data_IF_522545075172
#
_entry.id   IF_522545075172
#
_cell.length_a   1.000
_cell.length_b   1.000
_cell.length_c   1.000
_cell.angle_alpha   90.00
_cell.angle_beta   90.00
_cell.angle_gamma   90.00
#
_symmetry.space_group_name_H-M   'P 1'
#
loop_
_entity.id
_entity.type
_entity.pdbx_description
1 polymer ?
#
# COMPACT_ATOMS: atom_id res chain seq x y z
N UNK A 1 -40.71 13.75 -24.83
CA UNK A 1 -40.25 13.27 -22.86
C UNK A 1 -38.60 12.96 -22.99
N UNK A 2 -37.85 13.55 -22.28
CA UNK A 2 -36.74 13.08 -22.24
C UNK A 2 -36.73 12.36 -21.02
N UNK A 3 -36.14 10.92 -21.82
CA UNK A 3 -36.05 9.91 -20.47
C UNK A 3 -34.13 10.25 -19.96
N UNK A 4 -34.55 10.98 -18.69
CA UNK A 4 -33.59 11.18 -17.42
C UNK A 4 -32.97 9.61 -17.02
N UNK A 5 -32.30 9.17 -17.51
CA UNK A 5 -31.14 7.65 -16.98
C UNK A 5 -31.09 8.16 -15.62
N UNK A 6 -31.37 7.92 -14.82
CA UNK A 6 -31.06 8.02 -12.99
C UNK A 6 -29.91 6.64 -13.01
N UNK A 7 -28.79 7.10 -13.22
CA UNK A 7 -27.65 6.45 -12.73
C UNK A 7 -27.35 6.38 -11.41
N UNK A 8 -28.12 5.05 -10.78
CA UNK A 8 -28.69 4.51 -9.69
C UNK A 8 -27.07 4.31 -9.10
N UNK A 9 -26.82 4.88 -7.94
CA UNK A 9 -25.31 4.30 -7.38
C UNK A 9 -25.81 3.27 -7.18
N UNK A 10 -25.42 2.23 -7.40
CA UNK A 10 -24.79 0.88 -6.89
C UNK A 10 -23.87 0.84 -5.51
N UNK A 11 -24.54 0.09 -4.54
CA UNK A 11 -23.91 0.25 -3.03
C UNK A 11 -23.21 -0.89 -3.87
N UNK A 12 -21.72 -1.01 -3.03
CA UNK A 12 -21.07 -1.89 -3.09
C UNK A 12 -21.62 -2.99 -2.08
N UNK A 13 -21.44 -4.31 -2.87
CA UNK A 13 -22.15 -5.12 -2.31
C UNK A 13 -21.12 -5.87 -1.04
N UNK A 14 -22.25 -6.36 0.45
CA UNK A 14 -21.22 -6.72 1.35
C UNK A 14 -20.51 -8.17 0.97
N UNK A 15 -19.22 -8.02 1.42
CA UNK A 15 -18.36 -9.24 1.23
C UNK A 15 -18.29 -9.76 2.78
N UNK A 16 -18.71 -11.32 2.61
CA UNK A 16 -18.54 -12.09 3.61
C UNK A 16 -17.16 -11.73 4.20
N UNK A 17 -17.39 -11.74 5.85
CA UNK A 17 -16.14 -11.94 6.88
C UNK A 17 -15.29 -10.58 6.68
N UNK A 18 -15.20 -9.60 6.02
CA UNK A 18 -14.48 -8.36 5.26
C UNK A 18 -15.26 -7.28 6.22
N UNK A 19 -15.13 -6.43 6.88
CA UNK A 19 -15.79 -5.05 7.35
C UNK A 19 -16.38 -4.33 6.00
N UNK A 20 -17.26 -3.32 5.84
CA UNK A 20 -17.72 -2.77 5.26
C UNK A 20 -16.31 -1.55 4.22
N UNK A 21 -16.25 -1.64 3.11
CA UNK A 21 -15.67 -0.37 2.43
C UNK A 21 -15.49 -0.50 0.67
N UNK A 22 -15.03 0.53 0.03
CA UNK A 22 -15.40 0.35 -1.62
C UNK A 22 -14.37 -0.50 -1.64
N UNK A 23 -13.99 -1.30 -2.25
CA UNK A 23 -13.32 -2.31 -2.61
C UNK A 23 -12.61 -1.97 -4.17
N UNK A 24 -13.39 -0.60 -4.66
CA UNK A 24 -13.10 -0.20 -6.34
C UNK A 24 -11.77 0.70 -6.26
N UNK A 25 -11.16 0.64 -7.35
CA UNK A 25 -10.13 1.42 -7.61
C UNK A 25 -10.79 2.70 -7.95
N UNK A 26 -12.33 2.74 -8.45
CA UNK A 26 -13.07 4.16 -8.53
C UNK A 26 -12.97 4.91 -7.10
N UNK A 27 -13.14 4.30 -6.36
CA UNK A 27 -12.73 5.10 -5.07
C UNK A 27 -12.26 6.35 -5.06
N UNK A 28 -10.98 5.26 -4.73
CA UNK A 28 -9.44 6.27 -4.95
C UNK A 28 -9.51 7.27 -5.72
N UNK A 29 -9.69 7.26 -7.05
CA UNK A 29 -9.85 7.64 -8.03
C UNK A 29 -10.72 9.36 -7.73
N UNK A 30 -12.09 9.06 -7.43
CA UNK A 30 -13.21 9.81 -7.20
C UNK A 30 -12.36 10.63 -5.84
N UNK A 31 -11.78 9.67 -4.93
CA UNK A 31 -11.29 10.46 -3.35
C UNK A 31 -10.49 11.76 -4.00
N UNK A 32 -9.25 11.08 -5.06
CA UNK A 32 -8.15 12.03 -5.54
C UNK A 32 -8.69 13.09 -6.44
N UNK A 33 -10.42 13.10 -6.92
CA UNK A 33 -10.91 14.22 -7.44
C UNK A 33 -11.23 15.35 -6.28
N UNK A 34 -11.87 14.92 -5.55
CA UNK A 34 -11.94 15.60 -4.13
C UNK A 34 -10.85 16.41 -3.71
N UNK A 35 -9.88 15.88 -3.43
CA UNK A 35 -8.76 16.16 -2.89
C UNK A 35 -7.15 15.55 -3.80
N UNK A 36 -7.80 17.17 -4.58
CA UNK A 36 -6.47 16.43 -6.02
C UNK A 36 -4.93 16.88 -5.37
N UNK A 37 -4.44 17.49 -4.22
CA UNK A 37 -3.25 17.37 -3.74
C UNK A 37 -3.02 16.00 -3.14
N UNK A 38 -3.73 15.09 -2.85
CA UNK A 38 -3.40 13.75 -2.13
C UNK A 38 -2.79 13.93 -0.61
N UNK A 39 -3.47 14.73 0.19
CA UNK A 39 -3.07 15.06 1.47
C UNK A 39 -4.42 14.88 2.18
N UNK A 40 -5.58 14.70 1.82
CA UNK A 40 -6.52 14.33 2.68
C UNK A 40 -6.64 12.99 2.72
N UNK A 41 -6.32 12.18 4.32
CA UNK A 41 -6.56 11.27 5.35
C UNK A 41 -8.03 10.39 4.71
N UNK A 42 -7.75 9.10 4.06
CA UNK A 42 -8.68 8.21 3.89
C UNK A 42 -9.81 7.92 5.08
N UNK A 43 -11.07 7.58 5.09
CA UNK A 43 -12.23 7.78 5.80
C UNK A 43 -11.25 7.08 6.91
N UNK A 44 -11.58 6.93 7.85
CA UNK A 44 -11.24 6.35 9.18
C UNK A 44 -9.64 6.60 9.54
N UNK A 45 -8.92 6.94 8.93
CA UNK A 45 -7.25 6.82 9.22
C UNK A 45 -6.84 8.55 9.91
N UNK A 46 -6.25 8.79 10.78
CA UNK A 46 -5.20 9.97 11.33
C UNK A 46 -6.75 10.48 12.38
N UNK A 47 -7.43 9.73 13.14
CA UNK A 47 -7.52 9.80 14.08
C UNK A 47 -7.04 9.77 15.51
N UNK A 48 -6.11 11.65 15.39
CA UNK A 48 -5.19 11.35 16.27
C UNK A 48 -5.95 11.19 17.84
N UNK A 49 -6.68 11.16 18.35
CA UNK A 49 -7.02 11.36 19.41
C UNK A 49 -7.82 9.55 19.46
N UNK A 50 -7.41 8.46 18.75
CA UNK A 50 -7.65 7.10 19.31
C UNK A 50 -7.12 6.59 19.67
N UNK A 51 -7.01 5.81 20.69
CA UNK A 51 -6.09 4.91 21.56
C UNK A 51 -6.34 3.23 21.25
N UNK A 52 -5.56 2.81 21.38
CA UNK A 52 -5.50 1.35 20.68
C UNK A 52 -6.25 0.49 21.94
N UNK A 53 -7.06 -0.02 21.49
CA UNK A 53 -7.57 -1.00 22.16
C UNK A 53 -7.04 -2.20 23.09
N UNK A 54 -6.99 -3.13 24.43
CA UNK A 54 -6.58 -4.07 24.61
C UNK A 54 -6.42 -5.44 23.56
N UNK A 55 -7.16 -5.09 22.22
CA UNK A 55 -7.71 -6.41 21.29
C UNK A 55 -6.64 -5.96 20.24
N UNK A 56 -6.77 -4.74 20.71
CA UNK A 56 -5.87 -4.33 18.82
C UNK A 56 -5.18 -3.04 19.88
N UNK A 57 -3.49 -3.48 20.44
CA UNK A 57 -3.08 -2.99 20.97
C UNK A 57 -2.22 -2.10 20.38
N UNK A 58 -2.12 -2.16 18.83
CA UNK A 58 -0.82 -1.89 18.05
C UNK A 58 -1.60 -0.88 16.70
N UNK A 59 -1.42 0.49 17.04
CA UNK A 59 -2.09 1.22 15.82
C UNK A 59 -1.39 0.66 14.35
N UNK A 60 -2.39 0.48 13.16
CA UNK A 60 -1.90 0.29 11.35
C UNK A 60 -1.39 1.47 11.20
N UNK A 61 0.09 1.53 10.47
CA UNK A 61 0.28 2.71 9.55
C UNK A 61 0.10 2.13 8.14
N UNK A 62 -0.33 3.00 7.62
CA UNK A 62 -0.38 2.90 5.91
C UNK A 62 0.67 3.47 5.31
N UNK A 63 1.65 2.33 4.52
CA UNK A 63 2.66 3.10 3.53
C UNK A 63 2.11 3.01 1.66
N UNK A 64 1.98 3.91 1.40
CA UNK A 64 1.58 3.77 -0.29
C UNK A 64 2.32 3.87 -0.87
N UNK A 65 2.59 3.06 -2.05
CA UNK A 65 3.65 2.71 -3.27
C UNK A 65 3.74 4.33 -3.88
N UNK A 66 4.68 3.81 -4.83
CA UNK A 66 5.52 4.44 -5.78
C UNK A 66 4.31 4.97 -6.52
N UNK A 67 4.75 6.86 -6.49
CA UNK A 67 3.42 7.51 -7.49
C UNK A 67 2.40 7.29 -6.85
N UNK A 68 2.11 6.80 -5.83
CA UNK A 68 0.76 7.24 -4.94
C UNK A 68 0.42 8.21 -4.26
N UNK A 69 -0.50 8.29 -3.26
CA UNK A 69 -0.34 9.10 -2.46
C UNK A 69 -1.53 8.53 -1.18
N UNK A 70 -1.37 8.80 -0.12
CA UNK A 70 -2.52 8.35 1.04
C UNK A 70 -4.09 8.32 0.51
N UNK A 71 -4.61 9.50 0.17
CA UNK A 71 -5.75 9.64 -0.47
C UNK A 71 -6.11 8.67 -1.53
N UNK A 72 -5.62 8.35 -2.86
CA UNK A 72 -5.89 7.51 -3.85
C UNK A 72 -5.38 6.11 -3.06
N UNK A 73 -4.76 5.73 -2.42
CA UNK A 73 -4.38 4.31 -2.17
C UNK A 73 -4.99 3.44 -1.20
N UNK A 74 -5.50 4.22 -0.21
CA UNK A 74 -6.14 3.83 0.90
C UNK A 74 -7.77 3.62 1.38
N UNK A 75 -8.12 3.82 0.01
CA UNK A 75 -10.01 3.55 -0.11
C UNK A 75 -10.50 3.08 0.48
N UNK A 76 -9.81 1.58 0.36
CA UNK A 76 -10.10 0.37 0.42
C UNK A 76 -9.57 -0.06 1.87
N UNK A 77 -8.96 -0.34 2.20
CA UNK A 77 -7.87 -0.93 3.34
C UNK A 77 -8.47 0.37 4.65
N UNK A 78 -8.32 1.57 4.80
CA UNK A 78 -8.41 2.05 6.19
C UNK A 78 -9.53 2.09 6.66
N UNK A 79 -10.83 2.55 5.59
CA UNK A 79 -11.96 2.15 6.15
C UNK A 79 -12.24 0.47 6.85
N UNK A 80 -12.11 -0.39 6.25
CA UNK A 80 -12.03 -1.54 6.52
C UNK A 80 -11.28 -1.88 7.94
N UNK A 81 -9.95 -1.70 8.18
CA UNK A 81 -9.34 -1.58 9.14
C UNK A 81 -10.07 -0.97 10.92
N UNK A 82 -10.35 -0.07 9.88
CA UNK A 82 -11.11 1.18 11.19
C UNK A 82 -12.59 0.70 11.33
N UNK A 83 -13.13 0.14 10.64
CA UNK A 83 -14.46 -0.72 11.35
C UNK A 83 -14.27 -2.07 11.49
N UNK A 84 -12.95 -2.42 11.74
CA UNK A 84 -12.27 -3.78 12.51
C UNK A 84 -11.91 -3.28 13.93
N UNK A 85 -11.84 -1.78 13.96
CA UNK A 85 -11.37 -1.55 15.52
C UNK A 85 -9.83 -0.76 15.64
N UNK A 86 -9.10 -0.90 14.49
CA UNK A 86 -7.91 -0.62 14.89
C UNK A 86 -7.90 1.07 14.76
N UNK A 87 -7.04 1.73 15.60
CA UNK A 87 -6.62 2.51 15.37
C UNK A 87 -5.62 3.11 14.05
N UNK A 88 -5.90 3.56 12.25
CA UNK A 88 -5.67 3.63 11.66
C UNK A 88 -4.33 5.17 11.30
N UNK A 89 -3.33 4.99 10.94
CA UNK A 89 -2.53 6.17 10.34
C UNK A 89 -2.61 5.92 9.17
N UNK A 90 -2.43 7.15 8.20
CA UNK A 90 -2.09 7.33 6.89
C UNK A 90 -0.84 8.53 6.45
N UNK A 91 0.32 7.91 6.22
CA UNK A 91 1.06 9.00 5.55
C UNK A 91 1.67 9.76 3.83
N UNK A 92 1.64 10.76 3.59
CA UNK A 92 2.22 10.69 2.35
C UNK A 92 3.65 10.69 2.62
N UNK A 93 4.79 10.24 1.96
CA UNK A 93 6.48 10.07 1.94
C UNK A 93 6.57 10.72 0.51
N UNK A 94 7.98 10.70 0.41
CA UNK A 94 8.82 11.43 -0.27
C UNK A 94 8.15 12.34 -1.83
N UNK A 95 7.62 13.26 -0.81
CA UNK A 95 7.68 14.74 -1.47
C UNK A 95 8.47 15.43 -1.59
N UNK A 96 8.79 16.46 -2.66
CA UNK A 96 9.95 17.24 -2.67
C UNK A 96 9.53 18.45 -2.52
N UNK A 97 10.14 18.99 -1.81
CA UNK A 97 9.76 20.28 -1.46
C UNK A 97 9.52 21.55 -2.29
N UNK A 98 10.29 21.39 -3.57
CA UNK A 98 10.28 22.34 -4.57
C UNK A 98 9.17 21.58 -5.67
N UNK A 99 8.16 21.07 -5.47
CA UNK A 99 6.88 20.46 -6.38
C UNK A 99 5.77 21.36 -6.04
N UNK A 100 5.04 21.71 -7.40
CA UNK A 100 3.97 22.14 -7.46
C UNK A 100 3.21 22.17 -8.23
N UNK A 101 1.81 21.85 -8.26
CA UNK A 101 0.74 21.40 -9.07
C UNK A 101 1.28 21.47 -10.30
N UNK A 102 0.90 20.31 -11.51
CA UNK A 102 0.47 18.87 -10.53
C UNK A 102 1.11 17.92 -9.99
N UNK A 103 2.46 18.17 -10.32
CA UNK A 103 3.79 17.33 -9.78
C UNK A 103 3.29 17.18 -8.01
N UNK A 104 2.95 18.01 -7.46
CA UNK A 104 2.98 17.52 -5.96
C UNK A 104 1.75 16.83 -5.94
N UNK A 105 0.88 16.27 -6.41
CA UNK A 105 0.16 15.04 -6.30
C UNK A 105 0.45 13.75 -6.67
N UNK A 106 1.55 13.48 -6.51
CA UNK A 106 2.53 12.71 -7.13
C UNK A 106 3.71 12.28 -5.98
N UNK A 107 3.39 11.53 -5.24
CA UNK A 107 4.11 11.38 -3.62
C UNK A 107 5.02 9.94 -4.21
N UNK A 108 6.07 9.47 -3.19
CA UNK A 108 6.99 8.56 -3.22
C UNK A 108 8.26 8.31 -4.51
N UNK A 109 8.42 10.08 -4.62
CA UNK A 109 9.61 10.45 -5.70
C UNK A 109 10.82 10.78 -5.01
N UNK A 110 11.07 10.87 -3.69
CA UNK A 110 12.54 10.66 -3.24
C UNK A 110 13.17 9.23 -3.12
N UNK A 111 14.09 8.75 -2.82
CA UNK A 111 15.26 8.20 -2.66
C UNK A 111 14.56 7.33 -1.49
N UNK A 112 14.58 6.13 -1.63
CA UNK A 112 13.58 5.23 -0.64
C UNK A 112 14.24 5.56 0.70
N UNK A 113 15.53 5.56 1.26
CA UNK A 113 16.12 6.10 2.16
C UNK A 113 15.65 7.42 2.93
N UNK A 114 14.74 8.12 2.12
CA UNK A 114 14.46 9.67 2.56
C UNK A 114 13.10 9.43 2.98
N UNK A 115 12.53 8.56 2.26
CA UNK A 115 10.56 8.10 2.83
C UNK A 115 10.96 7.10 4.31
N UNK A 116 12.48 6.75 4.61
CA UNK A 116 12.38 5.82 5.62
C UNK A 116 11.96 6.57 7.37
N UNK A 117 12.76 7.79 6.16
CA UNK A 117 13.21 8.62 7.89
C UNK A 117 11.81 9.09 7.82
N UNK A 118 10.95 9.65 6.86
CA UNK A 118 9.99 10.46 7.34
C UNK A 118 9.17 9.47 8.01
N UNK A 119 9.16 8.12 7.66
CA UNK A 119 8.10 7.18 8.12
C UNK A 119 8.60 6.94 9.73
N UNK A 120 10.32 7.02 9.91
CA UNK A 120 10.80 6.73 11.51
C UNK A 120 10.16 8.20 12.17
N UNK A 121 9.86 9.03 11.43
CA UNK A 121 9.19 10.18 12.47
C UNK A 121 7.56 10.28 12.81
N UNK A 122 6.74 9.57 11.71
CA UNK A 122 5.56 9.55 11.60
C UNK A 122 5.36 8.55 12.59
N UNK A 123 6.40 7.65 12.14
CA UNK A 123 5.85 6.19 14.25
C UNK A 123 6.19 6.49 14.92
N UNK A 124 7.32 7.43 15.24
CA UNK A 124 7.07 8.34 16.37
C UNK A 124 6.08 8.89 17.10
N UNK A 125 5.58 9.90 15.94
CA UNK A 125 4.69 10.32 16.37
C UNK A 125 3.09 9.76 16.62
N UNK A 126 3.23 8.87 16.14
CA UNK A 126 1.91 7.69 16.02
C UNK A 126 1.93 7.03 17.27
N UNK A 127 3.14 6.61 17.68
CA UNK A 127 2.98 5.56 19.47
C UNK A 127 3.48 7.36 20.78
N UNK A 128 3.69 8.36 20.11
CA UNK A 128 3.45 9.70 21.17
C UNK A 128 1.75 9.89 21.56
N UNK A 129 1.16 10.41 20.49
CA UNK A 129 0.03 10.26 19.88
C UNK A 129 -1.24 9.38 20.78
N UNK A 130 -0.90 8.07 20.16
CA UNK A 130 -1.41 6.96 20.34
C UNK A 130 -1.16 6.35 22.28
N UNK A 131 -0.30 6.18 22.50
CA UNK A 131 0.49 6.01 24.11
C UNK A 131 0.98 3.82 23.66
N UNK A 132 0.76 3.68 22.53
CA UNK A 132 1.52 2.65 21.72
C UNK A 132 2.58 2.01 22.00
N UNK A 133 3.39 1.14 22.36
CA UNK A 133 4.71 0.65 22.16
C UNK A 133 5.48 0.09 20.87
N UNK A 134 4.57 0.05 20.00
CA UNK A 134 4.84 -0.44 18.77
C UNK A 134 3.56 -0.36 17.78
N UNK A 135 3.78 0.18 16.32
CA UNK A 135 3.38 0.03 15.45
C UNK A 135 2.85 -1.47 14.86
N UNK A 136 1.71 -1.62 13.59
CA UNK A 136 1.82 -2.56 12.51
C UNK A 136 1.70 -1.76 11.52
N UNK A 137 2.66 -2.42 10.63
CA UNK A 137 2.58 -2.01 9.38
C UNK A 137 1.52 -2.35 8.13
N UNK A 138 0.82 -1.54 7.13
CA UNK A 138 0.53 -2.76 6.58
C UNK A 138 0.57 -1.36 4.90
N UNK A 139 1.72 -2.03 4.21
CA UNK A 139 2.59 -1.28 3.02
C UNK A 139 2.07 -2.00 1.76
N UNK A 140 2.08 -0.83 0.31
CA UNK A 140 1.71 -1.26 -0.87
C UNK A 140 2.54 -1.12 -1.58
N UNK A 141 3.23 -2.08 -2.61
CA UNK A 141 4.14 -1.67 -3.66
C UNK A 141 5.73 -1.34 -2.84
N UNK A 142 6.38 0.16 -3.10
CA UNK A 142 7.54 0.67 -2.12
C UNK A 142 7.31 0.92 -1.45
N UNK A 143 5.89 1.10 -0.71
CA UNK A 143 6.13 1.48 0.83
C UNK A 143 6.60 0.33 1.75
N UNK A 144 6.80 -0.87 0.49
CA UNK A 144 7.21 -2.64 1.54
C UNK A 144 8.90 -1.90 1.85
N UNK A 145 9.79 -1.35 0.79
CA UNK A 145 10.57 -1.31 0.77
C UNK A 145 11.25 0.04 1.52
N UNK A 146 9.86 0.81 1.97
CA UNK A 146 10.44 2.43 2.73
C UNK A 146 10.39 1.84 4.17
N UNK A 147 8.92 1.21 4.15
CA UNK A 147 9.28 0.76 5.66
C UNK A 147 10.54 -0.53 6.17
N UNK A 148 10.34 -1.12 5.07
CA UNK A 148 11.40 -2.36 5.61
C UNK A 148 12.58 -1.28 5.83
N UNK A 149 13.31 -0.64 4.64
CA UNK A 149 14.33 0.17 5.42
C UNK A 149 14.64 0.52 6.86
N UNK A 150 13.23 1.36 7.20
CA UNK A 150 13.34 1.97 8.37
C UNK A 150 13.55 1.10 9.41
N UNK A 151 12.75 -0.26 9.35
CA UNK A 151 12.77 -1.30 10.59
C UNK A 151 14.08 -2.04 10.49
N UNK A 152 14.89 -1.87 9.21
CA UNK A 152 15.98 -2.91 9.40
C UNK A 152 17.72 -1.60 9.43
N UNK A 153 17.38 -0.49 9.22
CA UNK A 153 18.58 0.81 8.89
C UNK A 153 18.15 1.56 10.08
N UNK A 154 16.87 1.78 10.99
CA UNK A 154 16.61 3.06 11.28
C UNK A 154 16.03 2.84 12.51
N UNK A 155 16.57 1.66 13.03
CA UNK A 155 16.22 1.58 14.04
C UNK A 155 14.47 1.00 14.59
N UNK A 156 13.59 1.04 13.40
CA UNK A 156 12.69 0.16 13.76
C UNK A 156 12.56 -1.24 14.07
N UNK A 157 13.27 -2.13 14.60
CA UNK A 157 13.00 -3.25 14.87
C UNK A 157 12.36 -3.46 16.18
N UNK A 158 12.49 -2.47 16.86
CA UNK A 158 12.00 -2.54 18.32
C UNK A 158 10.20 -1.94 18.51
N UNK A 159 9.99 -1.10 17.44
CA UNK A 159 9.07 -0.32 17.21
C UNK A 159 8.06 -0.58 16.27
N UNK A 160 8.14 -2.15 15.44
CA UNK A 160 7.24 -2.75 14.79
C UNK A 160 6.94 -3.88 14.90
N UNK A 161 5.59 -4.54 15.09
CA UNK A 161 5.22 -5.91 15.86
C UNK A 161 5.15 -6.78 14.12
N UNK A 162 4.29 -6.06 13.90
CA UNK A 162 3.72 -7.16 12.14
C UNK A 162 3.96 -5.91 10.71
N UNK A 163 4.38 -6.89 10.03
CA UNK A 163 4.46 -6.08 8.80
C UNK A 163 4.00 -6.25 7.62
N UNK A 164 2.68 -6.46 7.44
CA UNK A 164 1.97 -6.10 5.88
C UNK A 164 1.79 -6.01 4.68
N UNK A 165 3.10 -7.12 4.07
CA UNK A 165 3.32 -6.22 2.84
C UNK A 165 2.54 -6.69 1.62
N UNK A 166 1.84 -5.98 0.75
CA UNK A 166 0.93 -6.29 -0.72
C UNK A 166 1.69 -5.89 -1.50
N UNK A 167 2.23 -6.76 -2.54
CA UNK A 167 3.14 -6.56 -3.48
C UNK A 167 4.52 -6.04 -3.37
N UNK A 168 5.02 -5.70 -2.23
CA UNK A 168 6.44 -5.32 -2.54
C UNK A 168 7.52 -5.99 -2.54
N UNK A 169 8.27 -5.47 -3.72
CA UNK A 169 9.26 -5.56 -4.31
C UNK A 169 10.73 -5.87 -3.46
N UNK A 170 10.62 -7.09 -3.14
CA UNK A 170 11.80 -7.40 -2.03
C UNK A 170 12.92 -7.74 -2.34
N UNK A 171 13.11 -8.34 -3.88
CA UNK A 171 14.18 -8.69 -4.55
C UNK A 171 14.16 -7.26 -6.08
N UNK A 172 13.24 -6.54 -5.86
CA UNK A 172 13.29 -5.81 -7.06
C UNK A 172 12.69 -5.71 -8.23
N UNK A 173 12.12 -5.07 -8.82
CA UNK A 173 11.47 -5.14 -10.46
C UNK A 173 12.25 -5.06 -11.59
N UNK A 174 12.76 -5.74 -12.49
CA UNK A 174 13.08 -4.74 -14.09
C UNK A 174 12.30 -4.81 -14.97
N UNK A 175 11.95 -4.84 -14.87
CA UNK A 175 10.43 -4.40 -15.63
C UNK A 175 9.49 -3.35 -14.96
N UNK A 176 9.82 -2.55 -13.74
CA UNK A 176 9.04 -1.51 -12.80
C UNK A 176 9.01 -0.25 -13.89
N UNK A 177 10.08 -0.02 -15.18
CA UNK A 177 10.64 1.38 -16.11
C UNK A 177 9.10 1.03 -16.99
N UNK A 178 9.07 -0.22 -17.10
CA UNK A 178 7.40 -0.46 -17.97
C UNK A 178 6.18 -0.55 -18.35
N UNK A 179 5.93 -0.62 -16.69
CA UNK A 179 4.56 -0.89 -16.56
C UNK A 179 4.50 0.26 -15.41
N UNK A 180 4.51 0.80 -14.42
CA UNK A 180 4.32 1.99 -13.68
C UNK A 180 3.64 3.34 -13.84
N UNK A 181 3.72 3.74 -15.45
CA UNK A 181 3.82 5.26 -15.58
C UNK A 181 3.21 5.34 -16.65
N UNK A 182 2.46 4.73 -17.49
CA UNK A 182 2.29 5.06 -18.88
C UNK A 182 0.91 4.19 -18.69
N UNK A 183 0.20 3.46 -18.07
CA UNK A 183 -1.27 2.61 -18.33
C UNK A 183 -2.46 3.55 -17.60
N UNK A 184 -2.00 3.92 -16.38
CA UNK A 184 -3.01 5.21 -15.79
C UNK A 184 -3.03 6.11 -16.06
N UNK A 185 -2.12 6.44 -17.06
CA UNK A 185 -2.03 8.40 -17.36
C UNK A 185 -2.34 8.15 -18.97
N UNK A 186 -2.47 6.88 -19.75
CA UNK A 186 -2.08 7.01 -20.94
C UNK A 186 -3.65 6.18 -21.47
N UNK A 187 -4.73 6.79 -21.93
CA UNK A 187 -5.90 7.17 -22.32
C UNK A 187 -6.08 7.36 -24.06
N UNK A 188 -5.58 6.25 -24.83
CA UNK A 188 -4.82 7.18 -26.30
C UNK A 188 -5.57 8.15 -26.98
N UNK A 189 -5.01 9.30 -27.48
CA UNK A 189 -5.61 10.44 -28.07
C UNK A 189 -5.82 11.88 -27.21
N UNK A 190 -5.61 11.66 -25.58
CA UNK A 190 -5.28 13.02 -25.18
C UNK A 190 -4.04 13.74 -25.03
N UNK A 191 -3.94 15.23 -25.16
CA UNK A 191 -2.57 15.88 -24.87
C UNK A 191 -1.88 15.74 -23.31
N UNK A 192 -2.25 14.62 -22.42
CA UNK A 192 -2.03 14.21 -21.25
C UNK A 192 -0.59 13.29 -21.19
N UNK A 193 -0.49 13.31 -22.39
CA UNK A 193 1.13 12.88 -22.67
C UNK A 193 2.59 13.31 -21.63
N UNK A 194 2.33 14.68 -22.40
CA UNK A 194 3.50 15.82 -21.95
C UNK A 194 2.84 16.17 -20.80
N UNK A 195 1.85 16.25 -20.14
CA UNK A 195 1.36 16.81 -18.11
C UNK A 195 2.30 15.75 -17.24
N UNK A 196 1.68 14.06 -18.26
CA UNK A 196 2.24 12.94 -17.32
C UNK A 196 4.00 12.74 -17.32
N UNK A 197 4.45 13.23 -18.41
CA UNK A 197 6.12 13.37 -18.59
C UNK A 197 6.44 14.67 -17.94
N UNK A 198 5.98 15.84 -17.73
CA UNK A 198 6.16 16.47 -16.73
C UNK A 198 5.81 16.71 -15.54
N UNK A 199 4.90 15.73 -15.23
CA UNK A 199 4.50 15.77 -13.84
C UNK A 199 5.27 14.37 -12.94
N UNK A 200 5.55 13.52 -14.07
CA UNK A 200 6.44 12.21 -13.37
C UNK A 200 8.00 13.10 -13.29
N UNK A 201 8.60 13.97 -13.93
CA UNK A 201 9.64 14.96 -13.38
C UNK A 201 11.09 14.03 -13.34
N UNK A 202 11.53 14.56 -12.46
CA UNK A 202 12.96 13.62 -12.69
C UNK A 202 12.95 12.24 -12.46
N UNK A 203 12.81 11.38 -12.99
CA UNK A 203 12.54 10.08 -12.46
C UNK A 203 14.06 9.36 -12.05
N UNK A 204 14.65 9.60 -11.50
CA UNK A 204 16.37 9.51 -10.83
C UNK A 204 16.38 9.39 -9.54
N UNK A 205 15.01 9.62 -9.41
CA UNK A 205 14.50 9.47 -7.51
C UNK A 205 14.75 7.93 -7.34
N UNK A 206 13.63 7.22 -6.77
CA UNK A 206 13.94 5.48 -6.42
C UNK A 206 13.61 4.98 -7.31
N UNK A 207 13.31 4.79 -8.47
CA UNK A 207 13.24 4.18 -9.72
C UNK A 207 14.61 3.41 -9.77
N UNK A 208 16.00 3.67 -9.75
CA UNK A 208 17.22 2.97 -10.50
C UNK A 208 17.28 2.28 -9.06
N UNK A 209 16.81 2.62 -7.78
CA UNK A 209 16.78 1.66 -6.57
C UNK A 209 16.00 0.42 -6.58
N UNK A 210 14.98 0.18 -7.37
CA UNK A 210 13.94 -0.99 -7.11
C UNK A 210 14.60 -1.68 -8.33
N UNK A 211 15.62 -1.87 -9.24
CA UNK A 211 16.42 -2.35 -10.07
C UNK A 211 17.15 -3.91 -9.27
N UNK A 212 16.73 -4.72 -9.63
CA UNK A 212 17.27 -6.11 -9.04
C UNK A 212 18.37 -5.91 -8.75
N UNK A 213 19.62 -5.33 -9.81
CA UNK A 213 20.82 -5.19 -9.54
C UNK A 213 21.61 -3.92 -8.83
N UNK A 214 20.36 -3.05 -8.27
CA UNK A 214 21.08 -1.72 -7.90
C UNK A 214 21.61 -2.17 -6.10
N UNK A 215 22.37 -1.13 -5.99
CA UNK A 215 23.25 -1.23 -4.83
C UNK A 215 22.17 -0.83 -3.38
N UNK A 216 20.87 -0.37 -3.19
CA UNK A 216 19.60 -0.52 -2.85
C UNK A 216 19.44 -1.69 -2.38
N UNK A 217 18.98 -2.23 -3.59
CA UNK A 217 18.53 -3.85 -3.61
C UNK A 217 19.52 -4.85 -2.91
N UNK A 218 20.71 -4.47 -3.02
CA UNK A 218 21.69 -5.56 -2.46
C UNK A 218 22.33 -5.16 -1.18
N UNK A 219 22.03 -4.05 -0.71
CA UNK A 219 21.96 -3.47 0.52
C UNK A 219 20.83 -4.19 1.44
N UNK A 220 19.17 -3.78 0.68
CA UNK A 220 17.83 -4.60 1.42
C UNK A 220 18.03 -6.13 1.87
N UNK A 221 19.23 -6.42 0.91
CA UNK A 221 19.12 -8.62 0.63
C UNK A 221 20.31 -8.79 1.83
N UNK A 222 21.43 -7.55 2.03
CA UNK A 222 22.27 -8.60 3.21
C UNK A 222 21.92 -8.64 4.06
N UNK A 223 22.45 -9.30 5.12
CA UNK A 223 22.46 -10.11 6.30
C UNK A 223 21.42 -11.61 6.33
N UNK A 224 21.08 -11.93 5.33
CA UNK A 224 20.34 -13.13 5.25
C UNK A 224 18.74 -12.74 4.50
N UNK A 225 18.55 -11.55 4.11
CA UNK A 225 17.39 -10.79 3.94
C UNK A 225 16.97 -9.77 4.02
N UNK A 226 15.83 -8.90 3.60
CA UNK A 226 15.08 -7.86 4.10
C UNK A 226 14.25 -7.20 5.45
N UNK A 227 14.28 -8.87 6.06
CA UNK A 227 13.57 -9.05 7.38
C UNK A 227 14.10 -9.01 8.08
N UNK A 228 13.89 -8.65 9.52
CA UNK A 228 14.51 -8.64 11.22
C UNK A 228 13.59 -9.21 11.48
N UNK A 229 14.63 -10.01 12.70
CA UNK A 229 14.23 -10.67 13.88
C UNK A 229 12.97 -10.40 14.93
N UNK A 230 12.14 -10.13 15.20
CA UNK A 230 11.34 -10.00 16.16
C UNK A 230 9.92 -9.02 15.44
N UNK A 231 10.19 -9.05 14.53
CA UNK A 231 8.90 -8.32 13.55
C UNK A 231 8.47 -9.54 12.93
N UNK A 232 6.69 -9.50 12.64
CA UNK A 232 6.65 -10.88 11.82
C UNK A 232 6.02 -10.20 10.42
N UNK A 233 6.65 -11.01 9.55
CA UNK A 233 6.19 -10.56 8.09
C UNK A 233 4.67 -11.36 7.61
N UNK A 234 4.05 -10.77 6.75
CA UNK A 234 3.53 -11.72 5.76
C UNK A 234 3.03 -10.60 4.52
N UNK A 235 3.36 -10.94 3.21
CA UNK A 235 3.80 -10.75 2.07
C UNK A 235 2.29 -11.23 1.23
N UNK A 236 1.59 -10.51 0.84
CA UNK A 236 0.44 -10.58 -0.04
C UNK A 236 0.51 -10.46 -1.10
N UNK A 237 0.62 -11.68 -2.42
CA UNK A 237 1.39 -11.77 -4.11
C UNK A 237 -0.10 -11.88 -4.62
N UNK A 238 0.50 -11.32 -6.21
CA UNK A 238 -0.42 -11.89 -6.68
C UNK A 238 0.33 -12.61 -8.21
N UNK A 239 0.18 -13.69 -8.86
CA UNK A 239 0.48 -14.04 -9.93
C UNK A 239 0.66 -13.17 -11.30
N UNK A 240 -0.49 -12.21 -10.91
CA UNK A 240 -0.86 -11.82 -12.14
C UNK A 240 0.14 -10.07 -12.22
N UNK A 241 1.26 -10.04 -11.04
CA UNK A 241 1.43 -8.60 -10.91
C UNK A 241 1.91 -7.98 -12.21
N UNK A 242 2.23 -7.00 -12.74
CA UNK A 242 2.69 -6.81 -13.89
C UNK A 242 3.32 -5.64 -13.68
N UNK A 243 4.13 -5.50 -12.24
CA UNK A 243 5.00 -4.48 -12.00
C UNK A 243 6.45 -4.94 -11.11
N UNK A 244 5.80 -5.86 -10.63
CA UNK A 244 6.88 -6.34 -10.23
C UNK A 244 7.16 -8.11 -10.67
N UNK A 245 7.89 -7.58 -12.00
CA UNK A 245 8.36 -8.97 -12.47
C UNK A 245 9.58 -9.55 -12.25
N UNK A 246 9.89 -11.06 -11.63
CA UNK A 246 8.55 -12.18 -12.10
C UNK A 246 8.04 -11.42 -10.19
N UNK A 247 6.86 -11.89 -10.50
CA UNK A 247 6.05 -11.89 -8.63
C UNK A 247 6.38 -12.43 -7.82
N UNK A 248 7.19 -13.68 -8.00
CA UNK A 248 8.18 -14.15 -6.86
C UNK A 248 9.29 -12.96 -6.34
N UNK A 249 9.47 -11.81 -6.97
CA UNK A 249 9.98 -11.15 -6.09
C UNK A 249 9.52 -10.57 -4.97
N UNK A 250 8.42 -11.06 -4.56
CA UNK A 250 7.74 -10.56 -3.46
C UNK A 250 7.69 -11.51 -2.43
N UNK A 251 8.42 -12.74 -2.95
CA UNK A 251 8.66 -13.96 -1.38
C UNK A 251 10.01 -13.37 -0.98
N UNK A 252 9.47 -13.75 0.34
CA UNK A 252 10.88 -13.58 1.20
C UNK A 252 11.02 -15.05 2.23
N UNK A 253 12.05 -16.09 1.61
CA UNK A 253 12.44 -17.29 2.65
C UNK A 253 13.13 -16.85 3.49
N UNK A 254 12.53 -16.94 5.11
CA UNK A 254 12.88 -16.50 6.42
C UNK A 254 11.76 -16.97 7.17
N UNK A 255 12.31 -17.51 8.67
CA UNK A 255 11.46 -18.25 9.30
C UNK A 255 10.20 -17.27 10.00
N UNK A 256 10.32 -15.90 9.98
CA UNK A 256 9.31 -14.94 10.35
C UNK A 256 8.70 -14.67 9.16
N UNK A 257 8.26 -15.11 8.48
CA UNK A 257 7.57 -14.39 7.06
C UNK A 257 6.52 -15.76 6.88
N UNK A 258 5.48 -15.37 6.01
CA UNK A 258 4.73 -16.00 5.73
C UNK A 258 4.36 -15.86 3.89
N UNK A 259 4.49 -16.08 3.17
CA UNK A 259 4.14 -15.85 2.05
C UNK A 259 2.45 -16.27 1.22
N UNK A 260 1.66 -15.33 1.29
CA UNK A 260 0.48 -15.62 0.69
C UNK A 260 0.51 -15.12 -1.26
N UNK A 261 0.10 -16.35 -1.71
CA UNK A 261 -0.58 -16.00 -3.16
C UNK A 261 -1.68 -15.85 -3.06
N UNK A 262 -2.52 -15.02 -3.53
CA UNK A 262 -3.55 -14.83 -3.52
C UNK A 262 -4.92 -16.14 -3.88
N UNK A 263 -4.32 -16.36 -5.40
CA UNK A 263 -4.39 -17.22 -5.92
C UNK A 263 -4.58 -18.71 -5.85
N UNK A 264 -3.75 -18.93 -4.47
CA UNK A 264 -4.00 -19.90 -4.09
C UNK A 264 -5.09 -20.77 -2.90
N UNK A 265 -5.35 -19.45 -2.56
CA UNK A 265 -6.06 -19.20 -1.87
C UNK A 265 -8.49 -19.07 -2.67
N UNK A 266 -7.95 -18.40 -3.87
CA UNK A 266 -8.64 -17.72 -4.66
C UNK A 266 -8.79 -17.84 -6.31
N UNK A 267 -8.73 -18.81 -6.43
CA UNK A 267 -8.54 -18.64 -8.05
C UNK A 267 -9.51 -17.55 -8.81
N UNK A 268 -10.45 -17.07 -8.38
CA UNK A 268 -11.51 -16.23 -8.78
C UNK A 268 -10.61 -14.76 -8.85
N UNK A 269 -9.63 -15.00 -7.78
CA UNK A 269 -9.42 -13.25 -7.59
C UNK A 269 -8.13 -12.96 -8.55
N UNK A 270 -8.24 -12.29 -9.28
CA UNK A 270 -7.31 -11.80 -10.70
C UNK A 270 -6.55 -10.83 -10.61
N UNK A 271 -6.67 -10.02 -9.13
CA UNK A 271 -6.08 -8.88 -9.00
C UNK A 271 -5.02 -8.76 -9.26
N UNK A 272 -4.54 -7.81 -10.26
CA UNK A 272 -3.14 -7.16 -10.40
C UNK A 272 -2.37 -6.57 -9.42
N UNK A 273 -1.38 -5.61 -9.68
CA UNK A 273 -0.72 -5.08 -8.87
C UNK A 273 -1.10 -3.91 -7.74
N UNK A 274 -1.91 -3.00 -9.04
CA UNK A 274 -2.76 -2.13 -8.25
C UNK A 274 -3.97 -2.47 -7.74
N UNK A 275 -4.84 -3.95 -8.16
CA UNK A 275 -6.08 -4.19 -7.64
C UNK A 275 -5.76 -4.65 -6.15
N UNK A 276 -4.88 -5.33 -6.04
CA UNK A 276 -4.22 -6.06 -4.52
C UNK A 276 -4.80 -5.26 -3.50
N UNK A 277 -4.52 -3.85 -3.87
CA UNK A 277 -4.34 -2.53 -2.73
C UNK A 277 -5.84 -2.49 -1.97
N UNK A 278 -7.06 -2.94 -3.16
CA UNK A 278 -8.76 -2.56 -3.18
C UNK A 278 -9.56 -4.04 -3.17
N UNK A 279 -8.36 -5.21 -2.85
CA UNK A 279 -8.93 -6.85 -3.32
C UNK A 279 -9.29 -7.15 -1.61
N UNK A 280 -10.75 -7.36 -1.37
CA UNK A 280 -11.43 -7.71 -0.02
C UNK A 280 -10.45 -9.52 0.41
N UNK A 281 -10.07 -10.44 -0.61
CA UNK A 281 -9.02 -10.83 -0.55
C UNK A 281 -8.05 -10.69 0.48
N UNK A 282 -7.54 -9.89 -0.15
CA UNK A 282 -6.06 -9.15 0.45
C UNK A 282 -6.23 -8.36 1.60
N UNK A 283 -7.38 -8.23 1.57
CA UNK A 283 -7.88 -7.82 2.84
C UNK A 283 -8.05 -8.05 4.03
N UNK A 284 -8.83 -9.14 3.82
CA UNK A 284 -9.20 -10.53 4.64
C UNK A 284 -7.68 -11.30 4.98
N UNK A 285 -6.60 -11.29 4.32
CA UNK A 285 -5.34 -11.90 4.63
C UNK A 285 -5.00 -10.67 5.03
N UNK A 286 -4.94 -9.76 5.08
CA UNK A 286 -4.59 -8.42 6.03
C UNK A 286 -4.36 -8.41 6.99
N UNK A 287 -6.07 -8.50 7.76
CA UNK A 287 -6.77 -8.90 8.82
C UNK A 287 -6.49 -10.17 9.71
N UNK A 288 -6.18 -11.04 9.11
CA UNK A 288 -5.40 -12.39 9.29
C UNK A 288 -4.34 -12.13 9.90
N UNK A 289 -3.46 -11.44 9.50
CA UNK A 289 -1.73 -11.53 9.73
C UNK A 289 -1.61 -9.94 10.95
N UNK A 290 -2.62 -9.32 11.25
CA UNK A 290 -2.69 -8.42 11.96
C UNK A 290 -3.10 -8.55 13.64
N UNK A 291 -4.46 -9.57 13.41
CA UNK A 291 -5.11 -10.54 14.50
C UNK A 291 -5.39 -12.06 14.01
N UNK A 292 -4.23 -12.62 14.20
CA UNK A 292 -4.36 -14.16 14.15
C UNK A 292 -5.11 -15.18 15.12
N UNK A 293 -5.61 -14.72 15.88
CA UNK A 293 -6.23 -15.08 16.88
C UNK A 293 -7.76 -15.27 16.79
N UNK A 294 -7.91 -13.97 15.89
CA UNK A 294 -9.40 -13.44 16.20
C UNK A 294 -9.53 -13.08 14.47
N UNK A 295 -9.15 -13.18 13.49
CA UNK A 295 -9.00 -13.78 12.05
C UNK A 295 -10.13 -14.02 11.75
N UNK A 296 -11.22 -13.37 11.14
CA UNK A 296 -12.11 -13.68 9.55
C UNK A 296 -11.86 -14.77 9.50
N UNK A 297 -12.83 -15.50 8.83
CA UNK A 297 -12.46 -16.16 7.08
C UNK A 297 -12.26 -15.28 5.94
N UNK A 298 -11.29 -15.78 5.23
CA UNK A 298 -10.96 -15.15 4.30
C UNK A 298 -11.97 -15.47 3.22
N UNK A 299 -12.48 -14.38 2.70
CA UNK A 299 -13.54 -14.59 1.27
C UNK A 299 -13.05 -14.72 0.03
N UNK A 300 -13.28 -16.20 -1.00
CA UNK A 300 -12.78 -15.88 -2.04
C UNK A 300 -13.85 -15.34 -2.72
N UNK A 301 -14.25 -14.15 -3.82
CA UNK A 301 -14.72 -13.57 -4.39
C UNK A 301 -13.68 -12.83 -5.96
N UNK A 302 -14.59 -13.09 -6.71
CA UNK A 302 -14.28 -12.56 -8.62
C UNK A 302 -13.28 -11.23 -7.90
N UNK A 303 -12.33 -10.85 -8.64
CA UNK A 303 -11.76 -9.46 -8.49
C UNK A 303 -10.81 -9.26 -10.03
N UNK A 304 -11.27 -7.90 -10.78
CA UNK A 304 -10.69 -7.85 -11.77
C UNK A 304 -9.74 -7.01 -11.50
N UNK A 305 -8.36 -7.43 -12.56
CA UNK A 305 -7.34 -6.41 -12.77
C UNK A 305 -7.90 -4.99 -12.90
N UNK A 306 -7.32 -3.78 -12.76
CA UNK A 306 -7.54 -2.64 -12.95
C UNK A 306 -8.57 -2.07 -12.42
N UNK A 307 -9.50 -2.85 -11.77
CA UNK A 307 -10.67 -2.74 -11.16
C UNK A 307 -11.32 -2.63 -10.16
N UNK A 308 -10.44 -3.83 -9.54
CA UNK A 308 -11.32 -4.22 -8.14
C UNK A 308 -12.53 -5.26 -7.78
N UNK A 309 -13.27 -5.58 -6.93
CA UNK A 309 -14.30 -6.08 -6.73
C UNK A 309 -15.82 -4.98 -7.01
#
# INVERSE_FOLDING_TARGET
MPVVLLCGAQRAAAVPDVPPADFRLAAGMAAMAASPRGDAPPPGANDWSCRPSAEHPNPVVLLHGQFENQTIAWQAMAPMLHHAGYCVFSMNWGERSSDTWPAVAVKGRLPIEHGAAEVADFVERVRAATGADRVDFLTHSMGGLVGGYYVKFLGGADRVARFVAIAAPWNGSDHFAMSSGMQLLGAPGTSLRTAAEAALGDMSGPLPQVLTSSAFMSRMRSDGGPTVPGVAYTNLISRYDEVVVPFTSSIVDAPNVRNIVVQDGCEQDLADHLALVVDPVTAGHALAALDPDRAPAVPCVPVLPLIGN
#
